data_IF_273139270856
#
_entry.id   IF_273139270856
#
_cell.length_a   1.000
_cell.length_b   1.000
_cell.length_c   1.000
_cell.angle_alpha   90.00
_cell.angle_beta   90.00
_cell.angle_gamma   90.00
#
_symmetry.space_group_name_H-M   'P 1'
#
loop_
_entity.id
_entity.type
_entity.pdbx_description
1 polymer ?
#
# COMPACT_ATOMS: atom_id res chain seq x y z
N UNK A 1 1.95 3.42 -1.57
CA UNK A 1 1.71 1.05 -1.12
C UNK A 1 3.26 1.49 -0.08
N UNK A 2 2.60 0.83 1.10
CA UNK A 2 3.94 0.46 1.86
C UNK A 2 4.40 -0.92 1.62
N UNK A 3 5.80 -1.43 1.60
CA UNK A 3 6.22 -2.37 2.31
C UNK A 3 7.19 -2.32 3.09
N UNK A 4 6.30 -3.56 4.37
CA UNK A 4 6.77 -3.34 5.85
C UNK A 4 7.38 -5.35 5.95
N UNK A 5 8.77 -5.10 5.90
CA UNK A 5 9.52 -6.97 5.37
C UNK A 5 9.01 -7.64 4.20
N UNK A 6 8.05 -8.94 4.08
CA UNK A 6 7.40 -9.53 3.25
C UNK A 6 5.83 -8.92 3.30
N UNK A 7 5.55 -8.20 3.43
CA UNK A 7 4.08 -8.16 3.80
C UNK A 7 3.75 -6.33 2.86
N UNK A 8 2.82 -6.67 2.12
CA UNK A 8 2.55 -5.09 1.66
C UNK A 8 1.15 -4.82 1.55
N UNK A 9 1.03 -3.23 2.29
CA UNK A 9 -0.35 -2.27 2.48
C UNK A 9 -0.83 -1.83 1.67
N UNK A 10 -1.74 -1.22 1.71
CA UNK A 10 -2.52 0.09 1.06
C UNK A 10 -2.29 0.32 2.03
N UNK A 11 -1.98 2.23 1.99
CA UNK A 11 -1.68 3.01 2.99
C UNK A 11 -2.99 4.16 2.69
N UNK A 12 -3.83 4.38 2.91
CA UNK A 12 -4.87 5.51 2.65
C UNK A 12 -5.29 7.06 4.01
N UNK A 13 -5.32 7.77 4.03
CA UNK A 13 -5.72 8.86 4.84
C UNK A 13 -7.30 8.95 5.01
N UNK A 14 -7.58 8.88 5.89
CA UNK A 14 -9.20 9.45 5.98
C UNK A 14 -9.27 10.45 6.97
N UNK A 15 -10.37 11.35 6.16
CA UNK A 15 -10.61 12.94 7.31
C UNK A 15 -9.13 13.15 7.94
N UNK A 16 -8.21 13.35 7.08
CA UNK A 16 -6.75 13.88 7.77
C UNK A 16 -6.13 13.74 9.33
N UNK A 17 -6.79 12.52 9.76
CA UNK A 17 -6.47 11.87 11.25
C UNK A 17 -6.55 10.75 11.10
N UNK A 18 -7.24 9.79 10.38
CA UNK A 18 -6.97 8.23 10.17
C UNK A 18 -6.20 7.67 9.30
N UNK A 19 -4.69 7.02 9.53
CA UNK A 19 -4.67 6.20 8.36
C UNK A 19 -4.86 4.58 8.45
N UNK A 20 -5.08 4.36 7.21
CA UNK A 20 -5.67 3.25 7.07
C UNK A 20 -4.40 2.57 6.40
N UNK A 21 -3.90 1.40 7.19
CA UNK A 21 -3.40 0.38 6.39
C UNK A 21 -3.90 -0.97 6.20
N UNK A 22 -4.36 -1.50 4.99
CA UNK A 22 -4.79 -2.47 4.57
C UNK A 22 -3.75 -3.76 4.02
N UNK A 23 -3.80 -4.45 4.76
CA UNK A 23 -2.84 -5.69 4.00
C UNK A 23 -3.10 -5.90 2.95
N UNK A 24 -2.38 -5.93 1.54
CA UNK A 24 -2.32 -6.96 0.21
C UNK A 24 -1.82 -8.39 0.12
N UNK A 25 -1.77 -8.86 -0.83
CA UNK A 25 -0.98 -10.17 -1.58
C UNK A 25 -0.45 -9.41 -2.38
N UNK A 26 1.22 -10.12 -2.82
CA UNK A 26 2.14 -9.65 -3.37
C UNK A 26 1.86 -9.45 -4.90
N UNK A 27 0.64 -10.43 -5.12
CA UNK A 27 0.14 -9.60 -6.38
C UNK A 27 -0.42 -8.88 -6.68
N UNK A 28 -1.34 -8.07 -5.87
CA UNK A 28 -2.33 -7.00 -5.59
C UNK A 28 -1.20 -5.78 -5.71
N UNK A 29 -0.12 -5.98 -4.66
CA UNK A 29 1.16 -5.16 -5.17
C UNK A 29 1.82 -4.92 -6.29
N UNK A 30 2.06 -6.14 -6.96
CA UNK A 30 2.44 -5.91 -7.81
C UNK A 30 1.96 -5.62 -9.15
N UNK A 31 0.56 -5.63 -9.30
CA UNK A 31 -0.40 -5.38 -10.25
C UNK A 31 -0.49 -3.49 -9.86
N UNK A 32 -0.40 -3.28 -8.92
CA UNK A 32 -0.25 -1.72 -8.53
C UNK A 32 1.08 -0.65 -9.13
N UNK A 33 1.86 -1.75 -8.93
CA UNK A 33 2.93 -1.21 -9.26
C UNK A 33 3.10 -1.02 -10.72
N UNK A 34 2.70 -2.01 -11.57
CA UNK A 34 2.87 -1.94 -12.83
C UNK A 34 2.11 -0.84 -13.46
N UNK A 35 0.45 -0.72 -12.49
CA UNK A 35 -0.37 0.62 -12.72
C UNK A 35 0.47 2.02 -12.15
N UNK A 36 1.67 2.04 -12.23
CA UNK A 36 2.59 3.29 -11.49
C UNK A 36 2.16 3.92 -10.02
N UNK A 37 1.12 2.94 -9.32
CA UNK A 37 1.07 3.62 -8.14
C UNK A 37 2.33 3.76 -7.12
N UNK A 38 2.92 4.74 -6.58
CA UNK A 38 4.18 4.78 -5.96
C UNK A 38 4.04 4.81 -4.59
N UNK A 39 5.17 3.67 -4.42
CA UNK A 39 5.68 3.14 -2.96
C UNK A 39 5.95 4.49 -2.34
N UNK A 40 5.56 3.98 -1.14
CA UNK A 40 5.98 4.80 0.33
C UNK A 40 7.15 4.22 1.06
N UNK A 41 8.08 4.95 1.17
CA UNK A 41 9.07 4.31 1.64
C UNK A 41 9.20 4.16 3.59
#
# INVERSE_FOLDING_TARGET
MLQEGNAYFLVTKVDDVITLKVPITAGVAGLFLALGVPRCS
#
